data_IF_533457580334
#
_entry.id   IF_533457580334
#
_cell.length_a   1.000
_cell.length_b   1.000
_cell.length_c   1.000
_cell.angle_alpha   90.00
_cell.angle_beta   90.00
_cell.angle_gamma   90.00
#
_symmetry.space_group_name_H-M   'P 1'
#
loop_
_entity.id
_entity.type
_entity.pdbx_description
1 polymer ?
#
# COMPACT_ATOMS: atom_id res chain seq x y z
N UNK A 1 5.57 4.15 0.06
CA UNK A 1 5.38 3.18 0.48
C UNK A 1 4.69 1.91 1.25
N UNK A 2 4.59 0.39 0.21
CA UNK A 2 4.05 -0.38 0.50
C UNK A 2 4.31 -1.34 1.47
N UNK A 3 4.07 -1.67 2.63
CA UNK A 3 4.32 -2.47 3.50
C UNK A 3 3.78 -3.94 3.49
N UNK A 4 4.12 -5.15 3.27
CA UNK A 4 3.15 -6.42 3.44
C UNK A 4 4.10 -7.34 4.08
N UNK A 5 3.15 -7.94 5.06
CA UNK A 5 4.43 -8.45 6.09
C UNK A 5 5.78 -8.31 6.36
N UNK A 6 6.62 -9.07 6.08
CA UNK A 6 8.05 -8.18 6.15
C UNK A 6 8.74 -7.26 4.91
N UNK A 7 8.13 -7.41 4.07
CA UNK A 7 8.32 -6.61 3.32
C UNK A 7 7.87 -4.99 2.82
N UNK A 8 8.99 -4.39 2.31
CA UNK A 8 8.82 -3.16 1.46
C UNK A 8 8.40 -3.06 0.21
N UNK A 9 7.84 -2.18 -0.06
CA UNK A 9 8.13 -1.96 -1.51
C UNK A 9 7.93 -0.63 -2.11
N UNK A 10 8.88 0.13 -2.93
CA UNK A 10 8.32 1.37 -3.30
C UNK A 10 7.64 1.43 -4.06
N UNK A 11 6.17 1.88 -4.04
CA UNK A 11 5.08 2.09 -5.76
C UNK A 11 4.67 3.67 -5.46
N UNK A 12 4.13 3.56 -7.06
CA UNK A 12 3.87 5.22 -7.49
C UNK A 12 1.94 5.03 -7.12
N UNK A 13 1.69 5.83 -6.58
CA UNK A 13 0.21 6.45 -6.79
C UNK A 13 -0.08 6.71 -7.89
N UNK A 14 -1.31 5.72 -8.23
CA UNK A 14 -1.85 5.77 -10.00
C UNK A 14 -3.17 7.01 -9.67
N UNK A 15 -3.64 5.97 -8.40
CA UNK A 15 -5.21 6.64 -9.16
C UNK A 15 -5.55 6.66 -7.35
N UNK A 16 -6.73 7.50 -6.51
CA UNK A 16 -7.12 7.78 -5.08
C UNK A 16 -8.14 8.12 -5.16
N UNK A 17 -9.31 7.47 -4.23
CA UNK A 17 -10.83 8.10 -4.36
C UNK A 17 -10.81 7.60 -2.65
N UNK A 18 -11.52 8.27 -2.26
CA UNK A 18 -12.83 7.90 -0.53
C UNK A 18 -12.37 6.57 -0.26
N UNK A 19 -12.67 5.66 -0.76
CA UNK A 19 -12.60 4.10 -0.81
C UNK A 19 -11.70 3.59 -0.58
N UNK A 20 -10.68 3.58 -1.56
CA UNK A 20 -9.23 2.82 -2.34
C UNK A 20 -8.28 3.63 -2.90
N UNK A 21 -7.06 3.02 -3.20
CA UNK A 21 -6.49 3.29 -3.92
C UNK A 21 -5.92 2.33 -5.01
N UNK A 22 -5.37 3.19 -6.01
CA UNK A 22 -4.52 2.03 -7.06
C UNK A 22 -3.37 2.91 -7.19
N UNK A 23 -2.34 1.30 -7.03
CA UNK A 23 -0.72 1.63 -6.80
C UNK A 23 -0.22 0.71 -8.22
N UNK A 24 1.07 1.08 -8.31
CA UNK A 24 1.97 0.50 -9.70
C UNK A 24 3.21 0.30 -8.92
N UNK A 25 3.81 -0.78 -8.80
CA UNK A 25 5.09 -1.59 -7.75
C UNK A 25 6.26 -1.12 -8.58
N UNK A 26 7.15 -0.71 -7.88
CA UNK A 26 8.58 -0.38 -8.54
C UNK A 26 9.74 -1.62 -8.21
N UNK A 27 9.28 -2.20 -8.78
CA UNK A 27 10.29 -3.86 -9.09
C UNK A 27 11.46 -3.66 -9.22
N UNK A 28 12.17 -2.48 -10.02
CA UNK A 28 13.14 -2.49 -10.67
C UNK A 28 14.35 -2.63 -9.52
N UNK A 29 14.03 -1.95 -8.40
CA UNK A 29 14.81 -1.55 -7.25
C UNK A 29 15.35 -3.22 -6.31
N UNK A 30 16.82 -3.61 -6.80
CA UNK A 30 17.23 -4.85 -6.22
C UNK A 30 17.18 -4.78 -4.47
N UNK A 31 16.09 -5.71 -4.19
CA UNK A 31 15.81 -6.37 -2.76
C UNK A 31 14.36 -5.62 -2.60
N UNK A 32 13.48 -4.96 -3.44
CA UNK A 32 12.47 -5.27 -3.20
C UNK A 32 11.34 -5.77 -3.93
N UNK A 33 10.74 -6.66 -3.29
CA UNK A 33 9.82 -7.89 -4.04
C UNK A 33 8.42 -7.69 -2.57
N UNK A 34 7.61 -7.16 -3.46
CA UNK A 34 5.75 -7.37 -2.88
C UNK A 34 5.11 -8.58 -3.47
N UNK A 35 5.20 -9.81 -2.60
CA UNK A 35 4.60 -11.05 -3.10
C UNK A 35 2.78 -11.17 -2.54
N UNK A 36 1.96 -9.56 -2.43
CA UNK A 36 1.31 -9.37 -1.76
C UNK A 36 -0.13 -9.89 -2.73
N UNK A 37 -0.94 -10.44 -2.58
CA UNK A 37 -1.99 -11.44 -3.24
C UNK A 37 -3.52 -10.74 -2.73
N UNK A 38 -4.43 -10.87 -3.64
CA UNK A 38 -5.94 -10.45 -2.96
C UNK A 38 -6.42 -11.28 -2.23
N UNK A 39 -6.65 -10.27 -0.81
CA UNK A 39 -6.99 -10.55 0.26
C UNK A 39 -6.08 -9.91 1.48
N UNK A 40 -4.80 -9.97 0.86
CA UNK A 40 -3.71 -9.45 2.14
C UNK A 40 -4.17 -7.84 2.69
N UNK A 41 -3.74 -8.20 3.84
CA UNK A 41 -4.36 -6.45 4.53
C UNK A 41 -2.31 -5.77 4.42
N UNK A 42 -2.38 -4.70 4.11
CA UNK A 42 -1.25 -3.88 3.67
C UNK A 42 -1.22 -2.22 4.26
N UNK A 43 0.12 -1.94 4.79
CA UNK A 43 0.27 -0.79 5.26
C UNK A 43 0.96 -0.05 4.11
N UNK A 44 0.55 1.50 4.52
CA UNK A 44 0.70 2.32 3.07
C UNK A 44 1.42 3.63 3.94
N UNK A 45 2.39 3.80 3.24
CA UNK A 45 3.44 5.31 3.77
C UNK A 45 3.37 6.06 2.28
N UNK A 46 2.62 7.44 2.58
CA UNK A 46 2.82 8.11 1.38
C UNK A 46 3.33 9.56 1.63
N UNK A 47 4.34 9.90 0.92
CA UNK A 47 5.15 10.86 1.56
C UNK A 47 5.03 12.32 -0.01
N UNK A 48 4.69 13.74 0.52
CA UNK A 48 4.59 14.60 0.00
C UNK A 48 4.94 16.07 0.70
N UNK A 49 6.19 16.19 0.01
CA UNK A 49 6.95 17.54 1.00
C UNK A 49 6.79 17.79 2.35
N UNK A 50 7.29 16.96 2.94
CA UNK A 50 7.85 16.66 4.54
C UNK A 50 6.32 16.09 5.01
N UNK A 51 5.23 15.93 4.62
CA UNK A 51 4.25 15.12 4.98
C UNK A 51 4.17 13.89 5.03
N UNK A 52 3.72 12.78 6.09
CA UNK A 52 3.46 11.31 5.91
C UNK A 52 2.07 11.42 5.85
N UNK A 53 1.29 10.43 5.59
CA UNK A 53 0.42 10.05 5.18
C UNK A 53 0.50 8.41 5.16
N UNK A 54 0.04 8.19 6.35
CA UNK A 54 -0.54 6.73 6.60
C UNK A 54 -1.55 5.80 6.38
N UNK A 55 -2.16 4.93 6.18
CA UNK A 55 -3.30 4.23 6.11
C UNK A 55 -2.84 3.01 5.72
N UNK A 56 -4.10 1.80 6.09
CA UNK A 56 -3.92 0.38 5.73
C UNK A 56 -5.15 0.41 4.86
N UNK A 57 -4.44 -0.84 3.67
CA UNK A 57 -5.60 -1.26 2.85
C UNK A 57 -5.64 -2.79 2.35
N UNK A 58 -6.77 -3.18 1.71
CA UNK A 58 -7.44 -4.60 1.64
C UNK A 58 -6.55 -4.53 0.18
N UNK A 59 -5.58 -5.79 -0.31
CA UNK A 59 -5.65 -6.12 -1.54
C UNK A 59 -6.79 -6.63 -2.50
N UNK A 60 -7.63 -5.46 -3.28
CA UNK A 60 -8.60 -6.49 -3.76
C UNK A 60 -8.58 -6.65 -5.15
N UNK A 61 -7.59 -6.21 -5.96
CA UNK A 61 -6.78 -6.67 -7.11
C UNK A 61 -5.86 -6.73 -7.44
N UNK A 62 -5.61 -7.30 -8.32
CA UNK A 62 -3.66 -7.95 -8.64
C UNK A 62 -3.88 -7.79 -10.14
N UNK A 63 -2.59 -7.21 -11.01
CA UNK A 63 -2.08 -7.44 -12.29
C UNK A 63 -1.03 -7.06 -12.90
N UNK A 64 0.07 -7.77 -12.09
CA UNK A 64 1.58 -7.68 -13.00
C UNK A 64 1.82 -6.67 -11.85
N UNK A 65 2.17 -5.42 -12.04
CA UNK A 65 2.45 -4.84 -10.68
C UNK A 65 1.76 -3.93 -10.27
N UNK A 66 0.65 -3.59 -10.73
CA UNK A 66 -0.59 -3.04 -10.03
C UNK A 66 -1.39 -3.70 -9.35
N UNK A 67 -1.81 -2.90 -7.98
CA UNK A 67 -2.17 -3.42 -6.78
C UNK A 67 -3.20 -2.35 -6.94
N UNK A 68 -5.04 -2.92 -6.68
CA UNK A 68 -5.62 -2.23 -6.23
C UNK A 68 -6.08 -2.24 -4.44
N UNK A 69 -6.42 -1.51 -3.89
CA UNK A 69 -6.63 -1.45 -2.56
C UNK A 69 -8.09 -0.74 -2.08
N UNK A 70 -8.38 -1.65 -1.28
CA UNK A 70 -9.29 -0.88 -0.31
C UNK A 70 -9.17 -0.61 1.01
N UNK A 71 -9.63 0.72 1.33
CA UNK A 71 -9.12 1.04 2.77
C UNK A 71 -10.32 0.10 3.42
N UNK A 72 -9.09 -0.39 4.47
CA UNK A 72 -9.99 -0.50 5.81
C UNK A 72 -9.50 0.34 6.70
N UNK A 73 -11.04 0.64 7.51
CA UNK A 73 -10.84 1.10 8.99
C UNK A 73 -10.35 0.23 10.22
N UNK A 74 -9.14 -0.02 10.15
CA UNK A 74 -9.32 -0.30 11.40
C UNK A 74 -9.03 1.05 12.29
N UNK A 75 -9.81 0.66 13.59
CA UNK A 75 -10.31 1.79 14.68
C UNK A 75 -8.61 1.73 15.04
N UNK A 76 -8.49 3.36 15.56
CA UNK A 76 -6.73 3.50 15.53
C UNK A 76 -6.84 3.07 17.06
N UNK A 77 -5.60 1.89 16.89
CA UNK A 77 -4.65 1.80 17.99
C UNK A 77 -4.35 2.98 19.01
N UNK A 78 -5.05 3.38 20.05
CA UNK A 78 -5.29 4.52 20.94
C UNK A 78 -3.85 4.12 21.79
N UNK A 79 -2.96 5.21 20.92
CA UNK A 79 -1.36 5.16 21.53
C UNK A 79 -2.06 5.18 23.29
N UNK A 80 -1.57 4.27 24.11
CA UNK A 80 -1.71 4.30 25.52
C UNK A 80 -0.67 5.09 25.81
#
# INVERSE_FOLDING_TARGET
MLHVGDYDAPAKLVDLSESGMLLYLVEWLIGYHCESSVGDTCHLSMYNEGAVFQTRGKVVRRMGNLIGLEFVDLTPETAV
#
